data_IF_713761785395
#
_entry.id   IF_713761785395
#
_cell.length_a   1.000
_cell.length_b   1.000
_cell.length_c   1.000
_cell.angle_alpha   90.00
_cell.angle_beta   90.00
_cell.angle_gamma   90.00
#
_symmetry.space_group_name_H-M   'P 1'
#
loop_
_entity.id
_entity.type
_entity.pdbx_description
1 polymer ?
#
# COMPACT_ATOMS: atom_id res chain seq x y z
N UNK A 1 3.94 13.61 -12.64
CA UNK A 1 2.74 13.35 -11.33
C UNK A 1 3.46 13.13 -9.95
N UNK A 2 3.02 13.66 -9.09
CA UNK A 2 2.96 13.37 -7.73
C UNK A 2 2.12 13.03 -7.03
N UNK A 3 2.54 11.81 -6.24
CA UNK A 3 1.83 10.46 -5.37
C UNK A 3 2.09 11.09 -3.84
N UNK A 4 0.86 10.83 -2.81
CA UNK A 4 0.96 11.15 -1.78
C UNK A 4 0.86 9.17 -1.14
N UNK A 5 1.73 8.68 -0.23
CA UNK A 5 1.43 7.65 0.65
C UNK A 5 0.89 7.87 2.08
N UNK A 6 0.49 6.95 2.26
CA UNK A 6 -0.11 7.47 4.02
C UNK A 6 -0.52 6.17 4.47
N UNK A 7 -0.25 5.99 5.46
CA UNK A 7 0.39 5.16 6.25
C UNK A 7 -0.40 5.05 7.77
N UNK A 8 -1.38 4.67 8.19
CA UNK A 8 -2.26 4.23 9.01
C UNK A 8 -1.56 4.18 10.52
N UNK A 9 -2.72 3.91 11.56
CA UNK A 9 -1.76 3.65 12.84
C UNK A 9 -0.89 2.55 13.05
N UNK A 10 0.44 2.26 13.52
CA UNK A 10 0.79 0.80 14.06
C UNK A 10 1.89 0.59 13.26
N UNK A 11 1.92 0.79 11.73
CA UNK A 11 2.79 0.99 10.64
C UNK A 11 4.02 1.08 11.31
N UNK A 12 4.68 2.17 11.55
CA UNK A 12 5.84 2.84 11.91
C UNK A 12 6.59 1.58 12.57
N UNK A 13 5.68 0.60 13.43
CA UNK A 13 6.44 -0.88 14.24
C UNK A 13 6.61 -2.10 13.47
N UNK A 14 6.71 -1.87 12.15
CA UNK A 14 6.99 -2.85 11.17
C UNK A 14 8.46 -3.18 10.83
N UNK A 15 8.62 -4.67 11.07
CA UNK A 15 9.88 -5.10 10.85
C UNK A 15 10.43 -4.93 12.35
N UNK A 16 10.26 -4.28 13.49
CA UNK A 16 10.21 -3.98 14.91
C UNK A 16 9.31 -5.04 16.08
N UNK A 17 8.61 -5.32 15.76
CA UNK A 17 7.41 -6.22 16.47
C UNK A 17 7.57 -7.86 15.61
N UNK A 18 8.09 -8.52 16.81
CA UNK A 18 7.99 -10.11 16.37
C UNK A 18 8.30 -10.31 14.75
N UNK A 19 9.59 -9.56 14.66
CA UNK A 19 9.72 -10.03 13.42
C UNK A 19 9.81 -11.54 12.49
N UNK A 20 10.07 -12.24 13.51
CA UNK A 20 9.79 -14.29 12.39
C UNK A 20 8.29 -14.00 12.38
N UNK A 21 7.32 -13.06 12.83
CA UNK A 21 5.87 -13.23 12.67
C UNK A 21 5.44 -12.39 11.55
N UNK A 22 5.70 -11.30 11.17
CA UNK A 22 5.77 -9.92 10.59
C UNK A 22 6.79 -9.72 9.32
N UNK A 23 7.82 -10.44 9.55
CA UNK A 23 8.93 -10.30 8.64
C UNK A 23 9.75 -9.21 8.86
N UNK A 24 10.68 -9.00 8.51
CA UNK A 24 11.69 -7.99 8.73
C UNK A 24 11.82 -6.82 7.93
N UNK A 25 10.71 -6.74 7.00
CA UNK A 25 10.55 -5.51 6.06
C UNK A 25 10.02 -4.02 6.91
N UNK A 26 10.84 -3.17 7.13
CA UNK A 26 10.94 -1.85 8.02
C UNK A 26 9.61 -1.05 6.78
N UNK A 27 8.91 0.14 7.14
CA UNK A 27 8.20 1.00 6.85
C UNK A 27 8.86 2.12 6.04
N UNK A 28 9.94 2.54 6.52
CA UNK A 28 11.41 3.08 5.70
C UNK A 28 12.03 2.70 4.69
N UNK A 29 12.31 1.04 4.50
CA UNK A 29 12.28 0.14 3.34
C UNK A 29 11.10 -0.03 2.04
N UNK A 30 9.88 0.19 2.90
CA UNK A 30 8.62 0.24 2.11
C UNK A 30 8.80 1.64 1.58
N UNK A 31 8.77 2.71 1.71
CA UNK A 31 8.78 4.29 1.47
C UNK A 31 10.55 4.24 0.41
N UNK A 32 11.32 3.81 0.86
CA UNK A 32 12.57 3.86 -0.22
C UNK A 32 12.27 3.19 -1.37
N UNK A 33 11.84 1.85 -1.73
CA UNK A 33 11.58 1.10 -2.69
C UNK A 33 10.04 1.97 -3.51
N UNK A 34 9.10 2.62 -2.45
CA UNK A 34 8.47 3.64 -3.29
C UNK A 34 8.65 4.47 -3.87
N UNK A 35 9.75 5.34 -3.19
CA UNK A 35 10.69 6.26 -4.28
C UNK A 35 11.24 6.28 -5.41
N UNK A 36 12.25 5.23 -5.10
CA UNK A 36 13.25 4.79 -6.24
C UNK A 36 12.01 4.51 -7.47
N UNK A 37 10.48 3.49 -7.17
CA UNK A 37 10.10 2.99 -8.07
C UNK A 37 9.22 4.47 -9.11
N UNK A 38 8.86 5.25 -8.15
CA UNK A 38 8.13 6.42 -8.34
C UNK A 38 9.24 7.24 -9.15
N UNK A 39 10.71 7.49 -8.61
CA UNK A 39 11.52 7.85 -9.69
C UNK A 39 11.83 7.57 -11.29
N UNK A 40 11.85 6.26 -11.16
CA UNK A 40 11.81 5.02 -12.16
C UNK A 40 10.53 5.18 -13.08
N UNK A 41 9.49 5.47 -12.95
CA UNK A 41 8.32 5.64 -13.17
C UNK A 41 7.64 7.38 -13.39
N UNK A 42 9.29 7.97 -13.32
CA UNK A 42 8.75 9.52 -13.83
C UNK A 42 7.60 10.18 -12.73
N UNK A 43 7.28 9.76 -11.57
CA UNK A 43 6.94 10.38 -10.45
C UNK A 43 7.17 10.67 -9.20
N UNK A 44 7.18 11.77 -8.62
CA UNK A 44 7.45 11.94 -7.18
C UNK A 44 6.70 11.21 -6.13
N UNK A 45 7.46 10.53 -5.08
CA UNK A 45 6.68 9.95 -4.48
C UNK A 45 6.69 10.54 -2.58
N UNK A 46 5.55 10.91 -2.02
CA UNK A 46 5.89 11.49 -0.66
C UNK A 46 5.34 10.49 0.40
N UNK A 47 5.54 10.01 1.46
CA UNK A 47 5.15 9.17 2.63
C UNK A 47 5.38 9.77 3.68
N UNK A 48 3.80 9.22 4.45
CA UNK A 48 3.95 9.90 5.57
C UNK A 48 2.68 9.26 6.18
N UNK A 49 3.42 8.90 7.64
CA UNK A 49 3.08 8.17 8.85
C UNK A 49 2.07 8.63 10.17
N UNK A 50 0.84 8.26 10.13
CA UNK A 50 0.85 8.70 11.64
C UNK A 50 -0.51 7.30 12.31
N UNK A 51 -0.34 7.69 13.54
CA UNK A 51 -1.31 6.91 15.02
C UNK A 51 -2.73 7.82 14.66
N UNK A 52 -2.72 8.88 14.38
CA UNK A 52 -3.40 10.27 14.53
C UNK A 52 -4.79 10.12 13.10
N UNK A 53 -6.24 9.70 13.66
CA UNK A 53 -7.16 9.84 12.43
C UNK A 53 -7.29 11.39 12.01
N UNK A 54 -7.10 12.59 13.01
CA UNK A 54 -7.28 13.56 12.17
C UNK A 54 -5.62 14.55 11.71
N UNK A 55 -4.90 14.04 11.89
CA UNK A 55 -3.62 13.79 11.66
C UNK A 55 -3.60 13.60 9.53
N UNK A 56 -3.73 12.58 9.77
CA UNK A 56 -4.65 11.54 8.41
C UNK A 56 -5.38 12.31 7.48
N UNK A 57 -6.50 12.56 8.21
CA UNK A 57 -7.70 13.28 7.37
C UNK A 57 -7.16 15.21 7.15
N UNK A 58 -6.67 15.95 7.83
CA UNK A 58 -5.79 16.57 7.63
C UNK A 58 -4.75 16.82 6.31
N UNK A 59 -4.11 15.61 6.14
CA UNK A 59 -3.02 15.51 4.95
C UNK A 59 -3.95 14.95 3.85
N UNK A 60 -5.41 14.12 4.04
CA UNK A 60 -6.33 14.00 2.71
C UNK A 60 -6.64 15.37 2.20
N UNK A 61 -7.47 16.36 3.07
CA UNK A 61 -7.72 17.18 2.97
C UNK A 61 -6.85 18.55 2.25
N UNK A 62 -5.31 18.51 2.58
CA UNK A 62 -4.67 19.03 1.59
C UNK A 62 -4.18 18.80 0.72
N UNK A 63 -4.36 17.37 -0.17
CA UNK A 63 -3.86 17.12 -1.01
C UNK A 63 -4.27 17.71 -1.93
N UNK A 64 -5.46 18.58 -2.57
CA UNK A 64 -5.36 18.97 -3.69
C UNK A 64 -4.59 20.26 -4.07
N UNK A 65 -4.18 20.11 -5.45
CA UNK A 65 -3.18 21.05 -5.79
C UNK A 65 -1.71 20.83 -5.57
N UNK A 66 -1.94 19.71 -4.71
CA UNK A 66 -0.24 19.42 -4.50
C UNK A 66 0.36 17.84 -4.66
N UNK A 67 -0.91 17.34 -5.05
CA UNK A 67 -0.79 15.71 -5.74
C UNK A 67 -1.68 15.29 -6.76
N UNK A 68 -1.49 14.62 -7.34
CA UNK A 68 -2.74 13.86 -8.51
C UNK A 68 -2.81 12.76 -8.10
N UNK A 69 -2.38 11.74 -6.91
CA UNK A 69 -3.46 10.50 -6.29
C UNK A 69 -3.14 10.18 -5.22
N UNK A 70 -3.33 9.54 -4.43
CA UNK A 70 -3.04 9.09 -3.40
C UNK A 70 -2.78 7.32 -3.10
N UNK A 71 -2.01 7.19 -2.36
CA UNK A 71 -1.80 5.54 -1.87
C UNK A 71 -2.63 5.46 -0.15
N UNK A 72 -3.52 4.77 0.47
CA UNK A 72 -3.28 4.71 1.58
C UNK A 72 -3.24 3.54 2.48
N UNK A 73 -2.66 3.11 3.20
CA UNK A 73 -3.05 1.98 4.34
C UNK A 73 -3.52 2.72 5.53
N UNK A 74 -5.06 2.39 5.59
CA UNK A 74 -5.51 2.85 6.81
C UNK A 74 -5.24 2.31 7.98
N UNK A 75 -4.76 0.92 8.04
CA UNK A 75 -4.32 0.15 8.66
C UNK A 75 -6.01 -0.15 9.38
N UNK A 76 -5.70 -0.34 10.91
CA UNK A 76 -6.81 -0.32 11.55
C UNK A 76 -7.91 0.45 11.45
N UNK A 77 -7.56 1.63 11.00
CA UNK A 77 -9.22 3.04 10.85
C UNK A 77 -9.59 1.92 9.43
N UNK A 78 -9.23 1.28 8.52
CA UNK A 78 -10.24 0.91 7.23
C UNK A 78 -11.30 0.13 7.60
N UNK A 79 -11.59 0.09 9.07
CA UNK A 79 -13.17 -0.71 9.59
C UNK A 79 -13.22 -0.10 10.51
N UNK A 80 -13.12 1.45 11.02
CA UNK A 80 -13.99 2.08 11.97
C UNK A 80 -13.85 3.83 11.55
N UNK A 81 -12.79 4.24 10.32
CA UNK A 81 -13.02 5.84 10.12
C UNK A 81 -14.11 6.03 9.60
N UNK A 82 -14.75 6.83 9.67
CA UNK A 82 -15.68 7.53 8.77
C UNK A 82 -15.16 8.65 8.26
N UNK A 83 -14.34 9.50 9.15
CA UNK A 83 -13.82 10.43 8.60
C UNK A 83 -12.80 10.32 7.89
N UNK A 84 -11.74 9.21 7.79
CA UNK A 84 -10.65 9.19 6.57
C UNK A 84 -11.89 8.88 5.28
N UNK A 85 -12.77 7.73 5.18
CA UNK A 85 -14.00 7.41 4.08
C UNK A 85 -13.64 9.23 3.24
N UNK A 86 -14.63 9.90 4.45
CA UNK A 86 -15.65 11.06 4.05
C UNK A 86 -14.36 11.83 3.47
N UNK A 87 -13.32 12.31 3.92
CA UNK A 87 -12.10 13.16 3.20
C UNK A 87 -11.83 12.87 2.24
N UNK A 88 -11.36 11.33 1.52
CA UNK A 88 -11.60 10.85 0.24
C UNK A 88 -12.11 11.15 -0.28
N UNK A 89 -13.27 10.77 0.05
CA UNK A 89 -14.61 11.04 -1.00
C UNK A 89 -14.79 13.06 -1.35
N UNK A 90 -14.89 13.26 -0.26
CA UNK A 90 -14.70 14.85 -0.20
C UNK A 90 -13.31 15.71 -1.53
N UNK A 91 -12.54 15.06 -1.36
CA UNK A 91 -11.09 15.35 -2.05
C UNK A 91 -11.51 14.94 -3.58
N UNK A 92 -11.68 13.93 -3.91
CA UNK A 92 -12.06 13.60 -5.34
C UNK A 92 -10.86 13.00 -5.92
N UNK A 93 -9.71 12.98 -5.62
CA UNK A 93 -8.72 12.23 -5.94
C UNK A 93 -8.87 10.98 -5.86
N UNK A 94 -7.86 10.26 -6.88
CA UNK A 94 -8.03 9.00 -7.44
C UNK A 94 -6.94 8.68 -6.12
N UNK A 95 -7.44 7.21 -5.73
CA UNK A 95 -6.72 6.45 -4.34
C UNK A 95 -6.85 5.21 -4.42
N UNK A 96 -5.83 4.57 -3.72
CA UNK A 96 -5.68 3.07 -3.99
C UNK A 96 -5.20 2.68 -2.25
N UNK A 97 -6.35 1.60 -1.59
CA UNK A 97 -6.24 1.22 -0.88
C UNK A 97 -5.23 0.27 -0.87
N UNK A 98 -4.28 0.07 0.66
CA UNK A 98 -3.51 -1.02 0.26
C UNK A 98 -3.20 -1.85 1.82
N UNK A 99 -3.46 -3.29 2.42
CA UNK A 99 -3.27 -3.88 3.01
C UNK A 99 -2.20 -4.67 2.88
N UNK A 100 -0.99 -4.89 3.98
CA UNK A 100 0.27 -5.87 4.05
C UNK A 100 -0.70 -7.04 4.07
N UNK A 101 -1.55 -7.48 4.91
CA UNK A 101 -2.17 -8.92 5.59
C UNK A 101 -3.28 -9.10 4.88
N UNK A 102 -3.79 -9.92 4.51
CA UNK A 102 -5.12 -10.46 3.35
C UNK A 102 -5.83 -10.17 4.98
N UNK A 103 -7.02 -8.83 4.78
CA UNK A 103 -7.83 -8.90 5.81
C UNK A 103 -9.32 -9.43 5.19
N UNK A 104 -9.18 -10.33 4.92
CA UNK A 104 -10.57 -11.11 4.78
C UNK A 104 -10.64 -12.52 5.48
N UNK A 105 -9.33 -12.71 5.25
CA UNK A 105 -8.49 -14.21 5.92
C UNK A 105 -8.83 -13.97 7.31
N UNK A 106 -8.97 -12.32 7.93
CA UNK A 106 -9.20 -12.49 9.67
C UNK A 106 -10.35 -12.51 9.86
N UNK A 107 -10.65 -11.67 11.37
CA UNK A 107 -12.10 -11.64 12.18
C UNK A 107 -12.88 -11.23 11.69
N UNK A 108 -14.35 -11.33 11.61
CA UNK A 108 -15.17 -10.90 10.78
C UNK A 108 -15.10 -9.12 10.51
N UNK A 109 -15.07 -8.57 11.65
CA UNK A 109 -15.02 -7.06 11.87
C UNK A 109 -13.76 -6.31 10.87
N UNK A 110 -12.67 -7.33 10.55
CA UNK A 110 -11.63 -7.05 9.51
C UNK A 110 -12.23 -6.95 7.93
N UNK A 111 -12.99 -7.73 7.87
CA UNK A 111 -13.55 -8.07 6.59
C UNK A 111 -13.90 -6.74 5.55
N UNK A 112 -14.90 -6.07 6.67
CA UNK A 112 -15.44 -4.57 6.02
C UNK A 112 -14.18 -3.78 5.88
N UNK A 113 -13.95 -2.85 4.91
CA UNK A 113 -13.66 -1.59 4.72
C UNK A 113 -14.27 -0.25 4.84
N UNK A 114 -14.31 0.53 5.62
CA UNK A 114 -15.28 1.89 4.94
C UNK A 114 -14.58 2.26 3.92
N UNK A 115 -13.20 2.47 3.47
CA UNK A 115 -12.23 3.27 2.83
C UNK A 115 -12.63 2.44 1.07
N UNK A 116 -12.94 1.49 1.09
CA UNK A 116 -12.84 0.32 -0.31
C UNK A 116 -13.81 0.91 -0.73
N UNK A 117 -15.12 1.84 -0.31
CA UNK A 117 -16.29 1.77 -1.49
C UNK A 117 -16.23 3.28 -2.06
N UNK A 118 -14.72 3.93 -1.79
CA UNK A 118 -14.03 5.45 -2.30
C UNK A 118 -13.28 5.74 -2.41
N UNK A 119 -12.38 4.62 -3.47
CA UNK A 119 -11.40 4.61 -3.81
C UNK A 119 -10.99 4.33 -4.81
N UNK A 120 -10.43 3.84 -6.08
CA UNK A 120 -10.36 3.30 -7.31
C UNK A 120 -10.45 1.46 -7.13
N UNK A 121 -9.51 1.23 -5.80
CA UNK A 121 -9.17 -0.36 -5.84
C UNK A 121 -8.68 -0.30 -4.56
N UNK A 122 -8.38 -2.12 -4.52
CA UNK A 122 -7.61 -2.40 -2.72
C UNK A 122 -6.91 -3.45 -3.30
N UNK A 123 -5.34 -3.41 -2.81
CA UNK A 123 -4.32 -4.22 -2.93
C UNK A 123 -4.41 -5.00 -1.37
N UNK A 124 -4.35 -6.19 -1.56
CA UNK A 124 -4.48 -6.80 0.29
C UNK A 124 -3.72 -8.04 0.01
N UNK A 125 -3.10 -8.17 1.06
CA UNK A 125 -2.31 -9.92 1.35
C UNK A 125 -0.98 -10.04 0.63
N UNK A 126 -0.54 -8.83 -0.51
CA UNK A 126 0.71 -9.36 -0.79
C UNK A 126 1.98 -8.51 -0.42
N UNK A 127 1.53 -8.02 1.22
CA UNK A 127 2.80 -7.67 1.66
C UNK A 127 2.95 -6.52 1.34
N UNK A 128 4.65 -6.16 1.22
CA UNK A 128 4.79 -5.14 0.75
C UNK A 128 5.00 -4.50 -1.01
N UNK A 129 4.74 -5.69 -1.47
CA UNK A 129 4.40 -5.62 -3.07
C UNK A 129 3.24 -5.03 -3.57
N UNK A 130 2.46 -5.25 -2.35
CA UNK A 130 1.07 -4.76 -2.42
C UNK A 130 1.58 -2.91 -2.87
N UNK A 131 2.18 -2.36 -2.25
CA UNK A 131 2.45 -0.87 -2.49
C UNK A 131 3.18 -0.19 -3.62
N UNK A 132 3.85 -1.30 -4.36
CA UNK A 132 4.38 -1.18 -5.85
C UNK A 132 3.17 -1.18 -7.08
N UNK A 133 2.75 -2.53 -6.55
CA UNK A 133 1.32 -2.57 -7.44
C UNK A 133 0.36 -1.51 -7.48
N UNK A 134 0.10 -1.15 -6.45
CA UNK A 134 -0.69 0.17 -6.20
C UNK A 134 -0.34 1.48 -6.58
N UNK A 135 0.99 2.06 -6.92
CA UNK A 135 1.69 2.94 -7.31
C UNK A 135 1.48 2.68 -9.06
N UNK A 136 1.96 1.57 -9.47
CA UNK A 136 1.45 1.45 -10.53
C UNK A 136 0.49 1.47 -10.74
N UNK A 137 -0.64 1.09 -10.54
CA UNK A 137 -2.38 1.07 -11.24
C UNK A 137 -2.45 2.14 -11.24
N UNK A 138 -1.69 3.24 -10.06
CA UNK A 138 -2.49 4.81 -9.73
C UNK A 138 -1.89 5.74 -10.41
N UNK A 139 -0.50 4.84 -11.25
CA UNK A 139 -0.14 6.00 -12.39
C UNK A 139 -0.67 5.61 -13.78
N UNK A 140 -0.99 4.59 -14.09
CA UNK A 140 -1.82 4.09 -15.30
C UNK A 140 -2.84 4.66 -15.43
N UNK A 141 -3.43 4.52 -13.88
CA UNK A 141 -5.02 5.23 -14.21
C UNK A 141 -4.94 7.19 -14.56
N UNK A 142 -4.01 7.93 -13.71
CA UNK A 142 -3.76 9.25 -13.69
C UNK A 142 -3.44 9.29 -15.23
N UNK A 143 -2.76 8.60 -16.25
CA UNK A 143 -2.04 8.79 -17.36
C UNK A 143 -3.38 8.87 -18.26
N UNK A 144 -4.49 7.50 -18.17
CA UNK A 144 -5.25 6.97 -19.36
C UNK A 144 -4.52 5.59 -19.65
N UNK A 145 -3.66 5.20 -19.32
CA UNK A 145 -2.97 4.55 -20.21
C UNK A 145 -2.76 2.88 -20.00
N UNK A 146 -2.53 1.93 -20.50
CA UNK A 146 -2.39 0.86 -20.14
C UNK A 146 -1.27 0.18 -19.47
N UNK A 147 -1.74 -0.82 -18.65
CA UNK A 147 0.24 -1.08 -17.89
C UNK A 147 1.54 -1.58 -18.58
N UNK A 148 0.70 -1.82 -19.51
CA UNK A 148 2.32 -2.30 -20.52
C UNK A 148 2.80 -1.38 -20.90
N UNK A 149 2.11 0.22 -20.93
CA UNK A 149 3.04 1.36 -21.33
C UNK A 149 3.71 2.00 -20.26
N UNK A 150 2.89 1.71 -19.06
CA UNK A 150 3.97 2.55 -18.09
C UNK A 150 5.47 1.90 -17.99
N UNK A 151 5.51 0.66 -17.95
CA UNK A 151 6.87 -0.27 -18.47
C UNK A 151 7.31 0.07 -19.27
N UNK A 152 6.65 0.11 -20.04
CA UNK A 152 7.88 0.57 -21.45
C UNK A 152 8.58 2.47 -21.53
N UNK A 153 8.30 3.09 -20.66
CA UNK A 153 9.42 3.94 -20.51
C UNK A 153 10.17 3.64 -19.50
N UNK A 154 10.74 2.11 -19.25
CA UNK A 154 11.58 1.90 -18.34
C UNK A 154 12.86 1.31 -19.26
N UNK A 155 12.09 0.58 -20.50
CA UNK A 155 12.97 0.04 -21.34
C UNK A 155 13.47 1.16 -22.46
N UNK A 156 13.10 2.22 -21.97
CA UNK A 156 14.57 3.44 -23.49
C UNK A 156 15.42 4.08 -22.56
N UNK A 157 16.60 3.33 -22.78
CA UNK A 157 17.92 3.92 -22.28
C UNK A 157 18.81 2.64 -21.88
N UNK A 158 18.81 1.44 -22.16
CA UNK A 158 19.86 0.67 -21.54
C UNK A 158 20.17 -0.34 -22.94
N UNK A 159 20.46 -0.51 -24.10
CA UNK A 159 21.56 -0.54 -24.59
C UNK A 159 22.95 -0.44 -23.97
N UNK A 160 23.51 -1.35 -22.71
CA UNK A 160 24.59 -1.37 -22.55
C UNK A 160 25.12 -0.81 -20.90
N UNK A 161 24.40 -2.06 -19.81
CA UNK A 161 26.18 -2.25 -18.80
C UNK A 161 25.67 -3.56 -18.68
N UNK A 162 26.78 -4.43 -18.50
CA UNK A 162 26.48 -5.69 -17.33
C UNK A 162 26.59 -5.34 -15.98
N UNK A 163 25.11 -5.66 -15.25
CA UNK A 163 25.34 -6.59 -14.07
C UNK A 163 23.91 -6.89 -13.94
N UNK A 164 23.47 -8.68 -13.86
CA UNK A 164 23.06 -9.46 -13.51
C UNK A 164 23.21 -9.54 -11.91
N UNK A 165 22.52 -8.35 -11.36
CA UNK A 165 21.94 -8.75 -9.77
C UNK A 165 20.89 -9.78 -9.60
N UNK A 166 21.09 -11.12 -9.53
CA UNK A 166 20.64 -11.80 -9.41
C UNK A 166 19.54 -11.92 -8.33
N UNK A 167 17.98 -12.31 -8.75
CA UNK A 167 16.88 -12.15 -8.38
C UNK A 167 17.63 -14.19 -6.95
N UNK A 168 18.01 -13.49 -5.81
CA UNK A 168 18.17 -14.97 -4.83
C UNK A 168 16.82 -15.65 -4.52
N UNK A 169 16.76 -16.94 -4.99
CA UNK A 169 15.99 -18.24 -4.45
C UNK A 169 15.76 -18.06 -3.40
N UNK A 170 15.84 -17.18 -2.09
CA UNK A 170 15.23 -18.14 -0.98
C UNK A 170 14.32 -18.36 -0.92
N UNK A 171 13.77 -19.76 -1.43
CA UNK A 171 12.76 -21.03 -0.95
C UNK A 171 12.99 -20.90 0.72
N UNK A 172 12.03 -20.39 1.57
CA UNK A 172 11.55 -20.62 2.49
C UNK A 172 10.03 -20.69 2.90
N UNK A 173 10.34 -22.30 3.28
CA UNK A 173 8.98 -22.76 3.79
C UNK A 173 7.97 -21.97 3.96
N UNK A 174 6.76 -21.10 4.25
CA UNK A 174 5.99 -20.34 4.64
C UNK A 174 5.63 -21.74 6.25
N UNK A 175 5.59 -21.99 7.07
CA UNK A 175 5.16 -22.59 7.92
C UNK A 175 3.49 -22.41 8.62
N UNK A 176 2.85 -21.22 8.23
CA UNK A 176 2.15 -20.62 8.52
C UNK A 176 0.83 -21.47 7.70
N UNK A 177 0.71 -22.51 7.20
CA UNK A 177 -0.45 -23.23 6.96
C UNK A 177 -1.01 -24.07 7.91
N UNK A 178 -1.38 -23.41 9.18
CA UNK A 178 -2.35 -24.49 10.14
C UNK A 178 -3.69 -23.24 9.89
N UNK A 179 -4.43 -23.55 9.66
CA UNK A 179 -6.44 -23.09 9.91
C UNK A 179 -6.11 -23.19 11.66
N UNK A 180 -6.76 -22.33 12.47
CA UNK A 180 -7.25 -22.41 13.82
C UNK A 180 -8.85 -23.35 13.36
N UNK A 181 -8.53 -24.61 14.26
CA UNK A 181 -10.06 -25.29 14.12
C UNK A 181 -11.23 -24.36 14.89
N UNK A 182 -11.94 -24.14 14.52
CA UNK A 182 -12.95 -23.40 14.87
C UNK A 182 -13.60 -24.05 15.97
N UNK A 183 -13.66 -24.47 17.12
CA UNK A 183 -14.03 -24.65 18.13
C UNK A 183 -15.23 -24.30 18.51
N UNK A 184 -16.48 -24.99 18.07
CA UNK A 184 -18.21 -25.10 18.77
C UNK A 184 -17.54 -25.40 20.30
N UNK A 185 -17.85 -24.33 21.38
CA UNK A 185 -18.47 -24.63 22.26
C UNK A 185 -19.56 -23.81 22.32
N UNK A 186 -20.50 -24.26 22.02
CA UNK A 186 -21.97 -24.04 22.78
C UNK A 186 -21.80 -23.88 24.41
N UNK A 187 -22.14 -23.11 25.54
CA UNK A 187 -22.77 -23.39 26.69
C UNK A 187 -22.73 -21.67 27.66
#
# INVERSE_FOLDING_TARGET
>A
MRVLVIHGPNLQLLGTREPEIYGRTTLQAIDGRLRALGRALGAFVECRQSNHEGEIVTWIGAAPGQFDGLILNPAAYTHTSVAIRDALAAVGLPAVEVHLSNVHRREAFRRRSLVAPVVLGTVSGLGALGYELALVGLLAHLRGQAVADVFGGLAGDGENSGAAGGFGKSGGENPALKAPELGEKNR
#
